data_IF_387127747916
#
_entry.id   IF_387127747916
#
_cell.length_a   1.000
_cell.length_b   1.000
_cell.length_c   1.000
_cell.angle_alpha   90.00
_cell.angle_beta   90.00
_cell.angle_gamma   90.00
#
_symmetry.space_group_name_H-M   'P 1'
#
loop_
_entity.id
_entity.type
_entity.pdbx_description
1 polymer ?
#
# COMPACT_ATOMS: atom_id res chain seq x y z
N UNK A 1 -0.20 -13.13 -17.48
CA UNK A 1 1.63 -13.02 -17.60
C UNK A 1 1.95 -13.07 -16.09
N UNK A 2 2.85 -14.06 -15.41
CA UNK A 2 3.35 -14.51 -14.19
C UNK A 2 4.70 -14.03 -14.19
N UNK A 3 5.07 -13.27 -14.15
CA UNK A 3 6.16 -12.11 -13.81
C UNK A 3 6.31 -11.92 -12.16
N UNK A 4 7.15 -13.24 -11.38
CA UNK A 4 7.40 -12.94 -10.34
C UNK A 4 8.40 -11.96 -10.20
N UNK A 5 7.94 -10.59 -9.70
CA UNK A 5 8.80 -9.59 -9.20
C UNK A 5 9.84 -10.29 -8.03
N UNK A 6 11.01 -9.99 -8.27
CA UNK A 6 12.25 -10.49 -7.22
C UNK A 6 12.21 -10.14 -5.61
N UNK A 7 11.26 -9.05 -5.73
CA UNK A 7 11.09 -8.53 -4.47
C UNK A 7 9.54 -9.05 -3.87
N UNK A 8 9.85 -9.93 -2.39
CA UNK A 8 8.62 -10.01 -1.60
C UNK A 8 8.12 -9.06 -1.19
N UNK A 9 8.15 -7.77 -1.42
CA UNK A 9 7.86 -6.58 -0.54
C UNK A 9 7.93 -5.27 -1.27
N UNK A 10 6.52 -4.48 -1.33
CA UNK A 10 6.79 -2.99 -1.91
C UNK A 10 6.07 -2.06 -1.01
N UNK A 11 6.84 -0.96 -0.46
CA UNK A 11 6.75 0.23 0.17
C UNK A 11 5.73 0.87 -1.51
N UNK A 12 4.54 1.70 -0.93
CA UNK A 12 4.11 2.61 -1.42
C UNK A 12 4.10 3.79 -0.44
N UNK A 13 4.02 5.05 -1.04
CA UNK A 13 4.27 5.94 -0.55
C UNK A 13 3.08 7.14 -0.90
N UNK A 14 2.56 7.60 -0.19
CA UNK A 14 1.32 8.23 -0.54
C UNK A 14 -0.08 7.39 -1.32
N UNK A 15 -0.98 7.65 -0.43
CA UNK A 15 -2.52 6.99 -0.73
C UNK A 15 -3.63 8.46 -2.16
N UNK A 16 -2.57 8.77 -3.07
CA UNK A 16 -3.66 9.27 -3.68
C UNK A 16 -3.91 8.79 -4.79
N UNK A 17 -4.25 8.71 -5.73
CA UNK A 17 -4.76 8.32 -7.29
C UNK A 17 -3.64 7.17 -7.67
N UNK A 18 -2.44 7.17 -7.94
CA UNK A 18 -1.05 6.61 -8.01
C UNK A 18 -0.98 5.76 -7.15
N UNK A 19 -1.39 5.79 -5.51
CA UNK A 19 -1.11 5.04 -4.85
C UNK A 19 -2.01 3.66 -4.49
N UNK A 20 -3.23 4.26 -4.74
CA UNK A 20 -4.49 3.56 -5.17
C UNK A 20 -4.46 2.54 -6.14
N UNK A 21 -4.00 3.27 -7.69
CA UNK A 21 -4.06 2.27 -8.46
C UNK A 21 -2.94 0.80 -7.91
N UNK A 22 -1.67 1.52 -7.81
CA UNK A 22 -0.34 0.38 -7.14
C UNK A 22 -0.97 -0.53 -6.48
N UNK A 23 -1.92 -0.55 -5.47
CA UNK A 23 -2.30 -1.10 -4.48
C UNK A 23 -3.52 -2.37 -5.32
N UNK A 24 -4.43 -1.84 -6.22
CA UNK A 24 -5.27 -2.67 -6.73
C UNK A 24 -4.43 -3.48 -7.79
N UNK A 25 -3.27 -2.90 -8.18
CA UNK A 25 -2.65 -3.64 -9.38
C UNK A 25 -1.80 -4.28 -8.66
N UNK A 26 -1.34 -4.44 -7.78
CA UNK A 26 0.16 -5.26 -7.37
C UNK A 26 -0.72 -6.33 -6.04
N UNK A 27 -1.72 -5.95 -5.32
CA UNK A 27 -2.43 -7.48 -4.57
C UNK A 27 -2.63 -8.92 -4.97
N UNK A 28 -3.02 -8.66 -6.34
CA UNK A 28 -3.40 -9.76 -6.79
C UNK A 28 -1.99 -10.76 -7.02
N UNK A 29 -0.92 -10.13 -7.30
CA UNK A 29 0.38 -10.67 -7.36
C UNK A 29 1.43 -11.42 -6.17
N UNK A 30 0.82 -11.41 -5.04
CA UNK A 30 1.26 -11.88 -4.13
C UNK A 30 2.19 -11.28 -2.95
N UNK A 31 2.56 -10.15 -3.07
CA UNK A 31 3.36 -9.29 -2.28
C UNK A 31 2.74 -8.90 -1.26
N UNK A 32 4.33 -8.64 -0.42
CA UNK A 32 3.81 -7.76 0.24
C UNK A 32 3.67 -6.56 0.40
N UNK A 33 2.45 -5.69 0.48
CA UNK A 33 2.11 -4.14 0.24
C UNK A 33 2.78 -3.60 1.81
N UNK A 34 3.42 -2.67 1.36
CA UNK A 34 3.33 -1.63 2.98
C UNK A 34 2.94 -0.05 2.27
N UNK A 35 2.34 1.18 3.01
CA UNK A 35 1.72 2.32 2.53
C UNK A 35 2.82 3.03 4.04
N UNK A 36 2.91 3.82 3.54
CA UNK A 36 3.27 5.20 4.15
C UNK A 36 2.81 6.70 4.12
N UNK A 37 1.90 7.55 3.99
CA UNK A 37 1.14 8.34 4.24
C UNK A 37 1.56 9.05 5.74
N UNK A 38 1.41 10.68 5.00
CA UNK A 38 2.01 11.84 6.12
C UNK A 38 1.31 12.09 6.84
N UNK A 39 -0.37 12.19 6.11
CA UNK A 39 -1.77 12.87 6.83
C UNK A 39 -2.07 11.28 7.33
N UNK A 40 -3.15 11.56 8.61
CA UNK A 40 -3.84 10.47 8.85
C UNK A 40 -5.00 10.01 7.86
N UNK A 41 -5.11 8.87 7.90
CA UNK A 41 -6.05 8.17 6.81
C UNK A 41 -7.39 8.19 7.35
N UNK A 42 -8.74 8.70 6.41
CA UNK A 42 -10.02 8.59 6.96
C UNK A 42 -10.21 7.01 6.76
N UNK A 43 -11.29 6.34 7.58
CA UNK A 43 -12.10 5.34 7.71
C UNK A 43 -11.74 4.62 6.77
N UNK A 44 -12.39 5.36 5.57
CA UNK A 44 -12.98 4.43 3.97
C UNK A 44 -11.24 4.03 3.50
N UNK A 45 -10.44 4.98 3.72
CA UNK A 45 -9.04 4.73 3.39
C UNK A 45 -8.39 3.30 4.45
N UNK A 46 -8.79 3.27 5.23
CA UNK A 46 -8.26 2.71 6.39
C UNK A 46 -8.89 0.79 5.51
N UNK A 47 -10.28 1.30 5.35
CA UNK A 47 -11.23 -0.06 4.72
C UNK A 47 -10.74 -0.53 3.62
N UNK A 48 -10.24 0.40 2.76
CA UNK A 48 -9.53 0.43 1.17
C UNK A 48 -8.34 -1.04 1.42
N UNK A 49 -7.47 -0.31 2.43
CA UNK A 49 -6.39 -1.06 2.44
C UNK A 49 -6.56 -2.14 2.99
N UNK A 50 -7.53 -2.66 4.04
CA UNK A 50 -7.30 -3.89 4.84
C UNK A 50 -8.45 -4.62 3.59
N UNK A 51 -9.03 -4.19 2.70
CA UNK A 51 -9.83 -4.59 1.55
C UNK A 51 -8.49 -5.43 0.68
N UNK A 52 -7.53 -5.19 0.69
CA UNK A 52 -6.10 -5.53 -0.38
C UNK A 52 -5.47 -5.89 0.50
N UNK A 53 -5.59 -6.33 1.96
CA UNK A 53 -4.09 -6.63 2.61
C UNK A 53 -3.32 -6.32 2.52
N UNK A 54 -3.11 -4.87 2.37
CA UNK A 54 -1.96 -4.23 2.63
C UNK A 54 -1.41 -3.19 3.89
N UNK A 55 -0.33 -3.33 4.34
CA UNK A 55 -0.20 -2.86 5.66
C UNK A 55 0.11 -1.20 6.14
N UNK A 56 -0.17 -0.60 6.54
CA UNK A 56 0.30 0.88 6.89
C UNK A 56 1.06 1.71 7.86
N UNK A 57 1.02 2.91 7.69
CA UNK A 57 0.91 3.75 8.67
C UNK A 57 0.30 5.40 8.03
N UNK A 58 0.56 5.77 9.33
CA UNK A 58 -0.09 7.53 8.87
C UNK A 58 -0.13 8.58 9.94
N UNK A 59 0.05 9.76 9.50
CA UNK A 59 0.26 10.61 10.70
C UNK A 59 1.65 10.99 10.71
N UNK A 60 2.60 10.75 9.53
CA UNK A 60 4.25 11.36 9.37
C UNK A 60 4.80 9.83 9.34
N UNK A 61 5.71 10.26 8.14
CA UNK A 61 6.66 9.08 7.81
C UNK A 61 7.29 8.52 9.12
N UNK A 62 7.54 7.54 10.23
CA UNK A 62 7.97 7.21 10.86
C UNK A 62 9.80 7.04 10.20
N UNK A 63 10.62 7.54 10.78
CA UNK A 63 12.11 7.36 10.18
C UNK A 63 12.64 5.94 10.96
N UNK A 64 11.93 5.09 10.68
CA UNK A 64 12.02 3.80 11.10
C UNK A 64 12.55 2.82 9.67
#
# INVERSE_FOLDING_TARGET
MSGSLPAGRVAILGLGLTGRALVRSLSPFGLSLFLSEDRRLSQEERDFLCRYGVDWEDGGHSER
#
